data_IF_721479710131
#
_entry.id   IF_721479710131
#
_cell.length_a   1.000
_cell.length_b   1.000
_cell.length_c   1.000
_cell.angle_alpha   90.00
_cell.angle_beta   90.00
_cell.angle_gamma   90.00
#
_symmetry.space_group_name_H-M   'P 1'
#
loop_
_entity.id
_entity.type
_entity.pdbx_description
1 polymer ?
#
# COMPACT_ATOMS: atom_id res chain seq x y z
N UNK A 1 24.74 16.92 10.34
CA UNK A 1 23.83 15.92 9.99
C UNK A 1 23.92 14.97 9.45
N UNK A 2 23.61 13.57 9.69
CA UNK A 2 23.34 12.10 9.77
C UNK A 2 21.89 12.01 8.26
N UNK A 3 22.73 12.00 7.54
CA UNK A 3 21.79 11.79 5.85
C UNK A 3 21.57 10.56 5.32
N UNK A 4 20.80 9.95 5.34
CA UNK A 4 20.49 8.62 4.34
C UNK A 4 20.68 8.27 2.84
N UNK A 5 21.29 7.60 2.44
CA UNK A 5 20.99 7.82 0.96
C UNK A 5 19.61 6.93 0.71
N UNK A 6 19.12 7.66 -0.54
CA UNK A 6 17.84 6.71 -1.14
C UNK A 6 17.74 5.12 -1.14
N UNK A 7 19.32 4.49 -1.49
CA UNK A 7 19.60 3.38 -1.66
C UNK A 7 19.51 2.68 -0.19
N UNK A 8 20.01 3.08 0.90
CA UNK A 8 19.68 2.62 2.14
C UNK A 8 18.93 2.80 2.88
N UNK A 9 17.91 4.05 2.31
CA UNK A 9 16.24 3.96 2.75
C UNK A 9 15.77 2.54 2.42
N UNK A 10 15.79 2.81 0.83
CA UNK A 10 15.15 1.47 0.38
C UNK A 10 15.12 0.25 0.85
N UNK A 11 16.64 -0.38 1.06
CA UNK A 11 17.14 -1.40 1.52
C UNK A 11 16.65 -1.85 3.19
N UNK A 12 16.52 -0.67 4.02
CA UNK A 12 15.86 -0.45 5.06
C UNK A 12 14.46 -1.28 5.13
N UNK A 13 13.53 -0.88 4.54
CA UNK A 13 12.47 -1.25 4.01
C UNK A 13 12.08 -1.53 3.52
N UNK A 14 13.00 -2.81 2.84
CA UNK A 14 12.77 -3.81 1.60
C UNK A 14 12.28 -4.51 2.57
N UNK A 15 12.27 -5.07 3.27
CA UNK A 15 11.68 -6.52 4.26
C UNK A 15 10.32 -6.00 4.87
N UNK A 16 10.25 -4.66 4.92
CA UNK A 16 8.55 -4.71 5.44
C UNK A 16 7.74 -4.82 4.01
N UNK A 17 8.47 -3.90 2.94
CA UNK A 17 7.51 -4.07 1.79
C UNK A 17 7.18 -5.57 0.98
N UNK A 18 8.37 -5.89 1.51
CA UNK A 18 7.79 -7.98 0.75
C UNK A 18 6.66 -8.09 1.68
N UNK A 19 6.64 -8.10 3.03
CA UNK A 19 6.27 -8.86 3.93
C UNK A 19 4.55 -8.49 3.60
N UNK A 20 4.48 -7.09 3.52
CA UNK A 20 2.97 -5.98 2.71
C UNK A 20 2.34 -7.07 1.56
N UNK A 21 3.69 -6.97 0.99
CA UNK A 21 2.75 -7.49 -0.38
C UNK A 21 2.81 -9.47 -0.52
N UNK A 22 3.28 -9.81 0.33
CA UNK A 22 3.24 -10.87 0.48
C UNK A 22 1.48 -11.10 1.08
N UNK A 23 1.71 -10.73 2.18
CA UNK A 23 0.09 -10.54 3.22
C UNK A 23 -0.80 -9.63 2.15
N UNK A 24 -0.88 -9.34 1.43
CA UNK A 24 -1.91 -8.75 0.22
C UNK A 24 -2.39 -9.77 -0.89
N UNK A 25 -1.13 -10.71 -1.32
CA UNK A 25 -1.07 -11.74 -2.64
C UNK A 25 -1.84 -12.69 -1.69
N UNK A 26 -1.15 -13.45 -0.18
CA UNK A 26 -2.23 -14.05 0.21
C UNK A 26 -3.62 -14.03 0.44
N UNK A 27 -4.30 -12.78 0.69
CA UNK A 27 -5.45 -12.70 0.67
C UNK A 27 -6.31 -12.75 -0.33
N UNK A 28 -5.69 -11.83 -1.72
CA UNK A 28 -6.32 -12.31 -3.16
C UNK A 28 -6.57 -13.30 -3.56
N UNK A 29 -5.34 -14.25 -2.85
CA UNK A 29 -5.58 -15.76 -3.60
C UNK A 29 -6.59 -16.64 -2.50
N UNK A 30 -7.42 -16.13 -1.45
CA UNK A 30 -7.90 -16.57 -0.93
C UNK A 30 -9.89 -16.95 -1.61
N UNK A 31 -10.09 -17.83 -1.49
CA UNK A 31 -10.91 -17.91 -2.45
C UNK A 31 -12.70 -17.24 -1.81
N UNK A 32 -12.35 -16.88 -0.61
CA UNK A 32 -13.55 -16.05 -0.35
C UNK A 32 -13.83 -14.14 -1.02
N UNK A 33 -12.70 -13.99 -1.16
CA UNK A 33 -11.87 -12.70 -2.21
C UNK A 33 -12.26 -12.50 -3.15
N UNK A 34 -13.04 -13.52 -3.92
CA UNK A 34 -12.96 -13.56 -5.64
C UNK A 34 -13.58 -12.99 -6.27
N UNK A 35 -13.19 -11.78 -7.22
CA UNK A 35 -13.96 -10.85 -7.88
C UNK A 35 -13.72 -9.53 -7.56
N UNK A 36 -12.60 -9.01 -6.64
CA UNK A 36 -12.23 -7.68 -6.21
C UNK A 36 -11.54 -6.74 -7.56
N UNK A 37 -11.93 -6.35 -7.93
CA UNK A 37 -11.53 -4.68 -8.72
C UNK A 37 -10.52 -3.35 -8.02
N UNK A 38 -10.65 -3.60 -6.76
CA UNK A 38 -10.45 -2.51 -6.05
C UNK A 38 -9.13 -2.31 -5.05
N UNK A 39 -8.16 -2.13 -4.70
CA UNK A 39 -7.18 -2.25 -3.67
C UNK A 39 -7.59 -0.57 -2.93
N UNK A 40 -7.64 -0.13 -1.84
CA UNK A 40 -7.49 0.81 -1.08
C UNK A 40 -5.98 0.83 -0.53
N UNK A 41 -4.96 1.66 -0.82
CA UNK A 41 -4.05 1.79 -0.47
C UNK A 41 -3.86 3.07 0.97
N UNK A 42 -4.16 2.79 2.07
CA UNK A 42 -4.87 3.96 3.31
C UNK A 42 -4.00 3.71 4.51
N UNK A 43 -4.16 5.09 5.29
CA UNK A 43 -2.83 5.06 6.59
C UNK A 43 -1.66 5.38 6.59
N UNK A 44 -1.27 6.33 7.66
CA UNK A 44 -0.33 6.94 7.67
C UNK A 44 1.38 6.53 6.79
N UNK A 45 1.62 4.93 6.75
CA UNK A 45 2.67 4.61 6.02
C UNK A 45 1.88 4.65 4.57
N UNK A 46 0.84 5.23 4.23
CA UNK A 46 0.85 4.87 2.74
C UNK A 46 1.23 6.35 2.13
N UNK A 47 1.23 7.56 2.58
CA UNK A 47 2.24 8.57 2.14
C UNK A 47 3.25 7.94 1.69
N UNK A 48 3.93 6.85 1.90
CA UNK A 48 5.70 6.26 1.36
C UNK A 48 5.66 6.26 -0.29
N UNK A 49 6.62 7.17 -0.80
CA UNK A 49 6.57 6.82 -2.45
C UNK A 49 6.90 5.65 -2.72
N UNK A 50 7.72 4.89 -1.36
CA UNK A 50 8.71 3.52 -1.52
C UNK A 50 7.41 2.70 -2.07
N UNK A 51 6.17 2.48 -0.90
CA UNK A 51 5.27 1.53 -0.75
C UNK A 51 4.33 2.01 -1.65
N UNK A 52 4.04 2.84 -1.91
CA UNK A 52 3.24 3.18 -3.06
C UNK A 52 3.50 2.58 -4.40
N UNK A 53 4.72 2.81 -4.68
CA UNK A 53 5.41 2.54 -6.24
C UNK A 53 5.46 1.09 -6.35
N UNK A 54 5.78 0.14 -5.43
CA UNK A 54 6.13 -1.42 -4.98
C UNK A 54 4.52 -2.26 -5.19
N UNK A 55 3.51 -1.51 -4.35
CA UNK A 55 1.87 -2.12 -4.39
C UNK A 55 1.33 -1.66 -5.73
N UNK A 56 1.80 -0.79 -6.31
CA UNK A 56 1.50 -0.44 -7.71
C UNK A 56 1.82 -1.22 -8.34
N UNK A 57 3.34 -1.39 -8.68
CA UNK A 57 4.32 -2.53 -9.83
C UNK A 57 3.86 -3.58 -9.33
N UNK A 58 3.28 -4.12 -8.25
CA UNK A 58 2.88 -5.72 -8.09
C UNK A 58 1.35 -5.57 -8.49
N UNK A 59 0.32 -5.15 -8.13
CA UNK A 59 -0.98 -5.43 -8.45
C UNK A 59 -1.69 -4.72 -9.36
N UNK A 60 -1.24 -3.36 -9.97
CA UNK A 60 -1.92 -2.78 -10.92
C UNK A 60 -2.26 -3.53 -12.20
N UNK A 61 -1.47 -4.96 -12.05
CA UNK A 61 -1.96 -5.73 -13.60
C UNK A 61 -3.07 -6.54 -13.23
N UNK A 62 -3.75 -6.57 -11.80
CA UNK A 62 -4.60 -7.56 -11.90
C UNK A 62 -6.36 -7.25 -11.00
N UNK A 63 -5.53 -5.35 -10.53
CA UNK A 63 -6.70 -4.58 -9.83
C UNK A 63 -6.43 -3.27 -10.12
N UNK A 64 -7.50 -2.06 -9.88
CA UNK A 64 -7.20 -1.09 -9.49
C UNK A 64 -6.83 -0.72 -7.89
N UNK A 65 -5.03 -0.19 -8.32
CA UNK A 65 -4.82 0.69 -6.74
C UNK A 65 -5.02 1.80 -6.74
N UNK A 66 -5.92 2.38 -5.57
CA UNK A 66 -6.43 3.49 -5.36
C UNK A 66 -5.76 4.02 -4.20
N UNK A 67 -4.93 5.03 -4.29
CA UNK A 67 -4.57 6.26 -3.47
C UNK A 67 -5.51 6.68 -2.83
N UNK A 68 -6.13 7.45 -1.85
CA UNK A 68 -6.88 8.50 -1.80
C UNK A 68 -6.21 9.48 -1.45
N UNK A 69 -6.60 11.04 -1.62
CA UNK A 69 -5.97 12.33 -1.10
C UNK A 69 -6.12 11.91 0.68
N UNK A 70 -5.20 12.64 1.03
CA UNK A 70 -4.89 12.85 2.95
C UNK A 70 -5.21 11.50 2.92
N UNK A 71 -4.46 10.26 2.85
CA UNK A 71 -4.63 8.77 3.45
C UNK A 71 -4.76 8.83 4.46
N UNK A 72 -3.98 9.95 5.45
CA UNK A 72 -3.97 9.66 6.76
C UNK A 72 -5.09 9.49 7.17
N UNK A 73 -6.19 10.70 7.08
CA UNK A 73 -7.24 11.12 7.40
C UNK A 73 -8.74 10.52 6.59
N UNK A 74 -7.91 9.63 5.52
CA UNK A 74 -9.31 9.29 4.73
C UNK A 74 -9.66 7.80 5.44
N UNK A 75 -9.63 7.27 6.14
CA UNK A 75 -10.87 6.63 6.73
C UNK A 75 -11.69 7.38 8.20
N UNK A 76 -11.02 8.56 8.62
CA UNK A 76 -11.93 9.57 9.65
C UNK A 76 -12.77 10.14 8.46
N UNK A 77 -12.63 10.36 6.98
CA UNK A 77 -13.18 11.55 5.93
C UNK A 77 -14.54 10.67 6.12
N UNK A 78 -13.97 9.39 5.89
CA UNK A 78 -15.03 8.22 5.14
C UNK A 78 -16.45 8.31 6.38
N UNK A 79 -15.87 7.92 6.84
CA UNK A 79 -16.63 7.51 8.86
C UNK A 79 -17.42 8.50 9.20
N UNK A 80 -17.61 9.63 9.16
CA UNK A 80 -18.48 10.85 9.20
C UNK A 80 -19.12 11.47 8.38
N UNK A 81 -19.06 10.64 6.68
CA UNK A 81 -19.53 10.86 5.63
C UNK A 81 -21.19 9.98 5.77
N UNK A 82 -21.20 9.17 6.46
CA UNK A 82 -22.39 8.10 6.89
C UNK A 82 -22.28 7.92 8.02
#
# INVERSE_FOLDING_TARGET
MMRLSSEAMKRLFHPTVEKIKSTIGDVLNSPDVKGIHYLFLVGGFAESPILQHEIRRAFSSILKVIIPQDVSLTILKGAVLF
#
